data_IF_449419480780
#
_entry.id   IF_449419480780
#
_cell.length_a   1.000
_cell.length_b   1.000
_cell.length_c   1.000
_cell.angle_alpha   90.00
_cell.angle_beta   90.00
_cell.angle_gamma   90.00
#
_symmetry.space_group_name_H-M   'P 1'
#
loop_
_entity.id
_entity.type
_entity.pdbx_description
1 polymer ?
#
# COMPACT_ATOMS: atom_id res chain seq x y z
N UNK A 1 -61.23 -60.95 -5.86
CA UNK A 1 -60.70 -61.50 -6.75
C UNK A 1 -59.32 -60.87 -7.14
N UNK A 2 -59.12 -60.12 -8.47
CA UNK A 2 -58.29 -59.51 -8.99
C UNK A 2 -58.07 -57.93 -8.03
N UNK A 3 -59.07 -57.22 -7.24
CA UNK A 3 -58.94 -56.39 -6.45
C UNK A 3 -57.54 -56.80 -5.49
N UNK A 4 -57.95 -57.35 -4.96
CA UNK A 4 -57.21 -57.96 -3.67
C UNK A 4 -55.78 -57.84 -4.02
N UNK A 5 -55.61 -58.89 -5.34
CA UNK A 5 -53.72 -58.55 -5.47
C UNK A 5 -53.82 -57.45 -6.28
N UNK A 6 -54.68 -56.84 -6.67
CA UNK A 6 -54.25 -55.34 -7.26
C UNK A 6 -53.64 -54.41 -6.15
N UNK A 7 -54.47 -54.51 -5.12
CA UNK A 7 -54.18 -53.57 -3.54
C UNK A 7 -52.67 -54.24 -2.56
N UNK A 8 -52.20 -55.92 -2.79
CA UNK A 8 -51.45 -56.32 -2.29
C UNK A 8 -49.76 -55.83 -2.83
N UNK A 9 -49.88 -55.64 -4.58
CA UNK A 9 -49.45 -55.08 -5.67
C UNK A 9 -49.14 -53.22 -5.30
N UNK A 10 -49.87 -52.77 -4.83
CA UNK A 10 -50.26 -51.89 -4.51
C UNK A 10 -49.18 -51.31 -3.26
N UNK A 11 -49.70 -51.81 -2.53
CA UNK A 11 -48.65 -51.94 -0.79
C UNK A 11 -47.74 -52.11 -1.27
N UNK A 12 -47.13 -53.32 -1.46
CA UNK A 12 -45.63 -53.69 -2.17
C UNK A 12 -44.72 -52.21 -3.40
N UNK A 13 -45.76 -52.26 -3.43
CA UNK A 13 -44.84 -50.64 -4.34
C UNK A 13 -44.74 -49.65 -3.75
N UNK A 14 -46.11 -49.12 -2.84
CA UNK A 14 -45.86 -48.20 -1.85
C UNK A 14 -44.58 -48.55 -0.93
N UNK A 15 -44.41 -49.68 -0.69
CA UNK A 15 -43.31 -49.77 0.33
C UNK A 15 -41.50 -50.31 -0.39
N UNK A 16 -41.76 -50.39 -1.59
CA UNK A 16 -40.83 -50.33 -2.66
C UNK A 16 -40.28 -48.91 -2.56
N UNK A 17 -41.22 -47.93 -2.57
CA UNK A 17 -41.02 -46.63 -2.98
C UNK A 17 -40.79 -45.86 -1.68
N UNK A 18 -41.23 -46.06 -0.45
CA UNK A 18 -40.75 -45.65 0.37
C UNK A 18 -38.73 -46.08 0.90
N UNK A 19 -38.68 -47.17 0.57
CA UNK A 19 -37.47 -48.16 0.98
C UNK A 19 -36.39 -47.12 -0.38
N UNK A 20 -36.84 -46.69 -1.30
CA UNK A 20 -36.13 -46.17 -2.32
C UNK A 20 -35.51 -45.03 -2.20
N UNK A 21 -36.51 -43.88 -1.38
CA UNK A 21 -36.74 -42.50 -0.99
C UNK A 21 -35.68 -42.62 0.08
N UNK A 22 -35.87 -43.59 1.08
CA UNK A 22 -34.80 -43.77 1.66
C UNK A 22 -33.12 -43.58 1.83
N UNK A 23 -33.02 -44.79 0.16
CA UNK A 23 -31.89 -44.87 -0.25
C UNK A 23 -31.27 -43.83 -0.63
N UNK A 24 -31.87 -42.94 -1.11
CA UNK A 24 -31.98 -41.32 -1.45
C UNK A 24 -31.45 -40.49 -0.53
N UNK A 25 -32.23 -40.72 0.31
CA UNK A 25 -31.93 -39.23 1.80
C UNK A 25 -30.24 -40.07 1.97
N UNK A 26 -30.30 -41.55 2.10
CA UNK A 26 -28.70 -42.04 2.29
C UNK A 26 -27.22 -41.57 1.40
N UNK A 27 -27.41 -41.87 0.24
CA UNK A 27 -26.89 -41.19 -0.80
C UNK A 27 -26.33 -39.96 -0.62
N UNK A 28 -27.33 -39.13 -0.09
CA UNK A 28 -27.28 -37.78 -0.45
C UNK A 28 -26.53 -37.09 0.93
N UNK A 29 -26.77 -37.50 2.44
CA UNK A 29 -26.02 -37.67 3.24
C UNK A 29 -24.98 -38.43 3.22
N UNK A 30 -24.37 -39.53 2.26
CA UNK A 30 -23.17 -40.27 2.17
C UNK A 30 -22.06 -38.93 1.04
N UNK A 31 -22.99 -38.36 0.32
CA UNK A 31 -22.15 -37.48 -0.40
C UNK A 31 -21.62 -35.95 0.39
N UNK A 32 -22.84 -35.78 0.85
CA UNK A 32 -22.42 -34.26 2.19
C UNK A 32 -21.16 -34.86 3.13
N UNK A 33 -21.55 -36.09 3.40
CA UNK A 33 -20.61 -36.37 4.28
C UNK A 33 -19.04 -37.12 3.63
N UNK A 34 -18.87 -37.09 2.65
CA UNK A 34 -17.98 -37.10 1.72
C UNK A 34 -17.23 -35.78 1.21
N UNK A 35 -17.60 -34.74 0.69
CA UNK A 35 -17.48 -33.19 1.11
C UNK A 35 -17.26 -32.96 2.03
N UNK A 36 -17.55 -32.96 3.46
CA UNK A 36 -17.36 -32.61 4.60
C UNK A 36 -15.91 -32.95 5.24
N UNK A 37 -15.53 -34.67 5.13
CA UNK A 37 -14.29 -34.88 4.83
C UNK A 37 -13.03 -34.45 3.99
N UNK A 38 -13.53 -34.23 2.49
CA UNK A 38 -12.58 -33.08 2.06
C UNK A 38 -12.41 -32.04 2.47
N UNK A 39 -13.31 -31.13 2.75
CA UNK A 39 -13.44 -29.71 3.85
C UNK A 39 -12.47 -30.32 5.01
N UNK A 40 -12.90 -31.08 5.90
CA UNK A 40 -11.94 -31.18 7.22
C UNK A 40 -10.24 -31.42 6.74
N UNK A 41 -9.73 -32.35 5.45
CA UNK A 41 -9.00 -32.05 4.82
C UNK A 41 -8.14 -31.05 4.54
N UNK A 42 -8.62 -30.24 3.84
CA UNK A 42 -8.65 -28.80 3.60
C UNK A 42 -8.20 -28.13 4.49
N UNK A 43 -9.20 -27.67 5.41
CA UNK A 43 -8.97 -27.04 6.42
C UNK A 43 -7.53 -27.56 7.23
N UNK A 44 -7.54 -28.45 7.19
CA UNK A 44 -5.90 -29.19 7.90
C UNK A 44 -4.99 -28.69 7.27
N UNK A 45 -4.84 -29.27 5.99
CA UNK A 45 -3.83 -28.35 5.62
C UNK A 45 -3.61 -27.15 5.48
N UNK A 46 -4.65 -25.89 5.05
CA UNK A 46 -4.55 -24.23 5.45
C UNK A 46 -3.78 -24.22 6.47
N UNK A 47 -4.30 -25.08 7.77
CA UNK A 47 -4.00 -24.63 9.37
C UNK A 47 -2.54 -24.98 9.06
N UNK A 48 -2.24 -26.13 8.29
CA UNK A 48 -0.33 -26.38 8.58
C UNK A 48 0.47 -25.29 7.64
N UNK A 49 -0.67 -25.03 6.49
CA UNK A 49 0.26 -23.38 5.62
C UNK A 49 0.11 -22.52 6.07
N UNK A 50 -1.02 -21.93 7.18
CA UNK A 50 -0.20 -20.77 8.16
C UNK A 50 0.63 -21.37 9.32
N UNK A 51 2.00 -21.34 8.88
CA UNK A 51 2.77 -21.32 9.54
C UNK A 51 2.68 -20.15 10.78
N UNK A 52 2.83 -21.21 12.34
CA UNK A 52 2.86 -20.94 13.42
C UNK A 52 4.20 -19.90 13.18
N UNK A 53 5.17 -19.69 12.83
CA UNK A 53 6.64 -18.77 12.22
C UNK A 53 5.91 -17.64 11.43
N UNK A 54 4.70 -17.87 10.78
CA UNK A 54 4.56 -16.52 9.92
C UNK A 54 3.25 -15.70 10.85
N UNK A 55 3.03 -16.34 11.88
CA UNK A 55 2.32 -15.46 12.90
C UNK A 55 3.26 -14.45 13.70
N UNK A 56 4.40 -15.62 13.94
CA UNK A 56 5.30 -14.84 15.05
C UNK A 56 5.87 -13.42 13.80
N UNK A 57 6.61 -14.20 12.70
CA UNK A 57 6.81 -12.69 11.73
C UNK A 57 6.08 -12.14 11.42
N UNK A 58 4.36 -12.09 11.64
CA UNK A 58 3.47 -10.80 11.64
C UNK A 58 3.56 -9.86 12.54
N UNK A 59 3.60 -10.64 13.74
CA UNK A 59 3.68 -10.02 15.26
C UNK A 59 4.97 -8.91 15.44
N UNK A 60 6.27 -9.70 14.76
CA UNK A 60 7.10 -8.74 15.07
C UNK A 60 7.16 -7.54 13.90
N UNK A 61 6.72 -7.58 12.94
CA UNK A 61 6.18 -6.75 11.64
C UNK A 61 5.16 -5.91 12.03
N UNK A 62 4.35 -6.26 12.79
CA UNK A 62 3.17 -5.22 13.54
C UNK A 62 4.13 -4.49 15.18
N UNK A 63 4.94 -4.82 15.95
CA UNK A 63 5.99 -4.22 16.16
C UNK A 63 6.86 -3.04 15.44
N UNK A 64 7.14 -3.43 14.42
CA UNK A 64 8.28 -2.69 14.01
C UNK A 64 7.15 -1.59 13.29
N UNK A 65 5.95 -1.56 12.71
CA UNK A 65 4.98 -0.60 12.23
C UNK A 65 4.83 0.09 13.42
N UNK A 66 4.17 -0.04 14.11
CA UNK A 66 3.88 0.21 15.48
C UNK A 66 4.96 1.51 16.47
N UNK A 67 6.34 0.97 16.43
CA UNK A 67 7.87 1.64 16.99
C UNK A 67 8.09 2.67 15.36
N UNK A 68 8.08 2.14 13.91
CA UNK A 68 7.64 3.49 13.43
C UNK A 68 6.86 4.26 13.18
N UNK A 69 5.98 4.00 13.38
CA UNK A 69 4.51 5.18 13.53
C UNK A 69 4.39 5.77 14.57
N UNK A 70 5.54 5.99 15.98
CA UNK A 70 5.87 6.25 16.87
C UNK A 70 7.23 7.24 16.95
N UNK A 71 7.88 6.51 15.83
CA UNK A 71 8.84 7.53 15.09
C UNK A 71 8.67 8.80 14.34
N UNK A 72 7.70 8.13 13.59
CA UNK A 72 6.76 9.54 12.42
C UNK A 72 6.49 10.20 13.28
N UNK A 73 5.47 10.00 14.52
CA UNK A 73 4.78 10.58 15.16
C UNK A 73 6.09 11.71 15.58
N UNK A 74 6.85 11.08 16.28
CA UNK A 74 8.18 12.18 17.34
C UNK A 74 8.36 13.06 16.16
N UNK A 75 9.08 12.61 14.88
CA UNK A 75 9.53 13.15 13.84
C UNK A 75 9.11 14.60 13.17
N UNK A 76 7.37 14.20 13.40
CA UNK A 76 6.44 15.50 13.15
C UNK A 76 5.74 16.19 14.41
N UNK A 77 6.02 15.69 15.71
CA UNK A 77 5.99 16.50 16.67
C UNK A 77 7.18 17.24 17.29
N UNK A 78 8.28 16.56 16.73
CA UNK A 78 9.58 17.65 16.50
C UNK A 78 8.88 19.00 15.66
N UNK A 79 8.40 19.52 16.34
CA UNK A 79 8.16 21.20 16.19
C UNK A 79 9.89 21.58 16.04
N UNK A 80 10.30 21.59 15.10
CA UNK A 80 11.40 22.90 14.92
C UNK A 80 10.66 23.61 15.76
N UNK A 81 10.83 23.89 16.86
CA UNK A 81 10.70 25.38 17.80
C UNK A 81 10.76 27.00 16.93
N UNK A 82 10.71 27.17 16.21
CA UNK A 82 11.24 28.65 15.57
C UNK A 82 10.82 29.40 16.71
N UNK A 83 12.30 29.98 17.28
CA UNK A 83 12.29 30.89 18.45
C UNK A 83 10.65 31.85 18.51
N UNK A 84 10.51 32.18 19.29
CA UNK A 84 9.08 32.65 19.64
C UNK A 84 10.06 34.80 18.99
N UNK A 85 9.33 34.60 17.79
CA UNK A 85 10.18 35.67 16.77
C UNK A 85 8.97 36.24 16.72
N UNK A 86 9.38 37.62 17.20
CA UNK A 86 8.73 39.12 17.45
C UNK A 86 8.18 39.38 16.16
N UNK A 87 6.57 39.18 15.63
CA UNK A 87 6.56 39.47 14.50
C UNK A 87 6.28 41.16 14.55
N UNK A 88 6.51 41.87 15.66
CA UNK A 88 5.98 43.11 15.11
C UNK A 88 7.59 44.09 14.76
N UNK A 89 8.51 43.34 15.49
CA UNK A 89 10.11 43.90 15.16
C UNK A 89 10.53 43.09 13.65
N UNK A 90 10.30 42.23 13.49
CA UNK A 90 10.41 42.03 11.76
C UNK A 90 9.57 42.38 11.06
N UNK A 91 8.59 42.86 11.28
CA UNK A 91 7.71 43.92 10.23
C UNK A 91 8.75 45.02 9.99
N UNK A 92 8.98 45.69 11.39
CA UNK A 92 9.13 47.28 11.25
C UNK A 92 10.58 46.52 10.94
N UNK A 93 11.70 45.67 10.87
CA UNK A 93 12.90 45.59 10.02
C UNK A 93 12.87 46.00 8.43
N UNK A 94 11.43 44.96 7.88
CA UNK A 94 11.00 44.67 6.72
C UNK A 94 10.61 45.79 5.82
N UNK A 95 9.91 46.29 6.70
CA UNK A 95 9.85 48.07 6.13
C UNK A 95 10.40 49.11 6.05
N UNK A 96 12.12 48.93 6.82
CA UNK A 96 12.85 49.26 7.06
C UNK A 96 13.66 48.94 5.55
N UNK A 97 13.74 47.94 5.53
CA UNK A 97 15.06 47.34 4.44
C UNK A 97 13.92 47.39 3.12
N UNK A 98 12.72 47.72 2.92
CA UNK A 98 11.61 48.33 2.06
C UNK A 98 12.47 49.51 2.10
N UNK A 99 12.03 50.80 2.29
CA UNK A 99 12.52 51.95 2.23
C UNK A 99 13.91 52.07 2.12
N UNK A 100 14.48 51.50 2.38
CA UNK A 100 16.86 51.42 2.22
C UNK A 100 16.73 50.93 0.88
N UNK A 101 15.96 50.33 0.47
CA UNK A 101 15.93 49.01 -1.39
C UNK A 101 15.00 50.99 -2.49
N UNK A 102 14.37 51.17 -1.48
CA UNK A 102 13.47 52.08 -2.07
C UNK A 102 14.69 53.65 -2.75
N UNK A 103 15.31 53.47 -1.46
CA UNK A 103 16.49 55.13 -1.60
C UNK A 103 17.62 54.55 -2.18
N UNK A 104 17.98 53.02 -2.57
CA UNK A 104 18.82 52.87 -3.12
C UNK A 104 18.50 52.32 -5.16
N UNK A 105 18.71 53.43 -5.75
CA UNK A 105 18.66 52.97 -7.15
C UNK A 105 19.47 52.17 -8.06
N UNK A 106 20.14 51.95 -7.50
CA UNK A 106 21.43 51.07 -7.98
C UNK A 106 20.67 49.47 -8.05
N UNK A 107 20.40 49.35 -9.49
CA UNK A 107 19.48 48.78 -9.89
C UNK A 107 20.31 47.09 -10.38
N UNK A 108 21.75 47.44 -9.87
CA UNK A 108 22.77 46.49 -10.37
C UNK A 108 22.59 44.91 -10.14
N UNK A 109 22.02 44.57 -8.95
CA UNK A 109 21.60 43.70 -8.77
C UNK A 109 20.71 42.78 -10.08
N UNK A 110 19.58 43.51 -10.52
CA UNK A 110 19.03 43.02 -11.49
C UNK A 110 19.72 42.47 -12.57
N UNK A 111 20.48 42.93 -12.76
CA UNK A 111 22.10 42.91 -13.95
C UNK A 111 22.33 41.10 -13.86
N UNK A 112 22.73 40.90 -12.54
CA UNK A 112 23.30 39.75 -11.91
C UNK A 112 22.24 38.57 -12.22
N UNK A 113 20.97 39.25 -11.76
CA UNK A 113 19.37 37.71 -12.13
C UNK A 113 19.59 37.52 -13.22
N UNK A 114 19.75 38.43 -13.96
CA UNK A 114 19.38 37.98 -15.61
C UNK A 114 20.31 37.45 -16.45
N UNK A 115 21.54 37.43 -15.60
CA UNK A 115 23.35 36.35 -15.48
C UNK A 115 23.02 35.24 -14.48
N UNK A 116 21.88 34.76 -14.22
CA UNK A 116 21.40 33.40 -13.55
C UNK A 116 21.28 32.25 -14.67
N UNK A 117 21.88 31.23 -14.10
CA UNK A 117 21.98 30.18 -15.30
C UNK A 117 20.35 29.58 -15.58
N UNK A 118 20.18 29.59 -16.99
CA UNK A 118 19.31 29.41 -17.00
C UNK A 118 18.52 28.04 -16.16
N UNK A 119 17.21 27.70 -16.08
CA UNK A 119 16.51 26.44 -15.54
C UNK A 119 16.65 25.28 -16.26
N UNK A 120 16.93 24.00 -15.93
CA UNK A 120 17.16 23.15 -16.41
C UNK A 120 16.30 22.63 -17.22
N UNK A 121 16.01 22.61 -18.68
CA UNK A 121 15.00 22.27 -19.39
C UNK A 121 14.69 20.48 -19.69
N UNK A 122 15.37 19.52 -18.62
CA UNK A 122 15.53 18.08 -18.79
C UNK A 122 14.44 17.78 -18.08
N UNK A 123 13.72 16.95 -18.94
CA UNK A 123 12.94 15.51 -18.31
C UNK A 123 13.61 14.81 -17.84
N UNK A 124 13.36 14.15 -16.41
CA UNK A 124 14.62 13.54 -15.61
C UNK A 124 14.47 12.16 -16.31
N UNK A 125 15.50 11.92 -16.76
CA UNK A 125 15.84 10.97 -17.68
C UNK A 125 16.82 10.25 -18.54
N UNK A 126 17.31 11.53 -19.02
CA UNK A 126 18.47 11.52 -20.22
C UNK A 126 19.89 12.31 -19.57
N UNK A 127 20.83 11.34 -19.81
CA UNK A 127 22.20 12.26 -19.53
C UNK A 127 22.70 12.78 -20.87
N UNK A 128 23.20 14.01 -20.52
CA UNK A 128 23.10 15.31 -21.37
C UNK A 128 24.85 15.44 -21.81
N UNK A 129 24.92 15.63 -22.71
CA UNK A 129 26.39 16.41 -22.95
C UNK A 129 26.71 18.12 -22.72
N UNK A 130 27.60 18.87 -22.11
CA UNK A 130 27.61 20.35 -21.99
C UNK A 130 28.26 20.47 -23.80
N UNK A 131 27.96 22.14 -23.91
CA UNK A 131 28.89 22.69 -25.35
C UNK A 131 30.37 21.73 -25.53
N UNK A 132 31.06 21.32 -24.62
CA UNK A 132 32.10 21.03 -24.78
C UNK A 132 32.08 19.34 -24.86
N UNK A 133 30.97 19.04 -24.74
CA UNK A 133 31.26 17.41 -24.91
C UNK A 133 31.76 16.30 -23.81
N UNK A 134 31.60 16.91 -22.44
CA UNK A 134 31.46 16.50 -21.20
C UNK A 134 29.96 15.79 -20.89
N UNK A 135 29.80 14.75 -20.44
CA UNK A 135 29.33 13.57 -19.56
C UNK A 135 28.62 14.53 -18.22
N UNK A 136 27.56 15.26 -18.23
CA UNK A 136 27.17 15.76 -17.09
C UNK A 136 26.23 15.09 -16.41
N UNK A 137 25.76 14.99 -14.92
CA UNK A 137 24.45 14.48 -14.27
C UNK A 137 23.62 15.17 -14.16
N UNK A 138 22.44 14.88 -14.01
CA UNK A 138 21.24 15.98 -13.79
C UNK A 138 21.18 16.63 -13.04
N UNK A 139 22.52 17.52 -12.71
CA UNK A 139 22.31 18.46 -11.89
C UNK A 139 23.03 19.38 -12.64
N UNK A 140 23.75 19.10 -13.88
CA UNK A 140 24.66 19.77 -15.06
C UNK A 140 25.69 19.70 -14.30
N UNK A 141 26.57 18.84 -13.38
CA UNK A 141 27.52 18.77 -12.68
C UNK A 141 28.63 17.51 -13.51
N UNK A 142 30.19 17.73 -13.74
CA UNK A 142 30.48 16.54 -15.00
C UNK A 142 30.58 15.68 -13.92
N UNK A 143 30.33 14.26 -14.66
CA UNK A 143 30.73 13.03 -14.02
C UNK A 143 31.90 12.72 -14.19
N UNK A 144 32.80 12.76 -12.65
CA UNK A 144 33.54 12.08 -12.46
C UNK A 144 33.96 10.80 -12.44
N UNK A 145 35.01 10.33 -13.20
CA UNK A 145 35.04 8.46 -13.31
C UNK A 145 35.31 8.42 -11.72
N UNK A 146 34.27 7.63 -11.23
CA UNK A 146 34.47 6.70 -10.14
C UNK A 146 35.47 5.50 -9.47
N UNK A 147 36.71 5.90 -8.95
CA UNK A 147 37.62 5.63 -8.96
C UNK A 147 37.24 4.33 -7.66
#
# INVERSE_FOLDING_TARGET
MYEGQREQLAQQSFNMEQANYTIQTLKDTKTTVEAMKIGAKDMKKAYKDVRLDQIDDLQDQLEDMMDEANEVQEALSRSYGTPDIDEEDLEAELDALGDELLLDDDTSYLDEASAAPSIPEGIPSDSKTNKDGVLVDEFGLPQIPAT
#
